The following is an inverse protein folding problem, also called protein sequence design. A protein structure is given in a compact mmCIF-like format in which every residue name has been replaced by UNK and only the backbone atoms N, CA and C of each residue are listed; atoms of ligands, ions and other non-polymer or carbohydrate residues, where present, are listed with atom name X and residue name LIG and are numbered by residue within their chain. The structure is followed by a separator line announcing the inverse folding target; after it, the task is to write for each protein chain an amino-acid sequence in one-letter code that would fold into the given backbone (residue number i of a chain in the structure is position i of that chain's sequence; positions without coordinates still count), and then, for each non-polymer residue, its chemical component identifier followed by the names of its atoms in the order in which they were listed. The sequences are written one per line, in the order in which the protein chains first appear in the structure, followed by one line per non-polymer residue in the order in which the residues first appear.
data_IF_231047767897
#
_entry.id   IF_231047767897
#
_cell.length_a   1.000
_cell.length_b   1.000
_cell.length_c   1.000
_cell.angle_alpha   90.00
_cell.angle_beta   90.00
_cell.angle_gamma   90.00
#
_symmetry.space_group_name_H-M   'P 1'
#
loop_
_entity.id
_entity.type
_entity.pdbx_description
1 polymer ?
#
# COMPACT_ATOMS: atom_id res chain seq x y z
N UNK A 1 9.26 5.53 -3.05
CA UNK A 1 7.99 5.30 -2.87
C UNK A 1 7.79 3.65 -3.07
N UNK A 2 8.03 3.08 -3.66
CA UNK A 2 7.98 1.61 -3.79
C UNK A 2 8.02 0.77 -2.42
N UNK A 3 9.17 1.21 -1.70
CA UNK A 3 9.70 0.61 -0.49
C UNK A 3 9.00 0.90 0.47
N UNK A 4 8.43 1.89 0.88
CA UNK A 4 7.55 2.78 1.69
C UNK A 4 5.79 1.87 1.59
N UNK A 5 5.06 1.31 0.29
CA UNK A 5 4.40 0.64 0.27
C UNK A 5 4.74 -1.06 0.78
N UNK A 6 5.83 -1.62 0.35
CA UNK A 6 6.61 -2.97 0.85
C UNK A 6 6.36 -2.79 2.34
N UNK A 7 7.07 -2.44 2.99
CA UNK A 7 7.17 -2.09 4.50
C UNK A 7 5.46 -2.18 5.16
N UNK A 8 4.60 -1.34 4.83
CA UNK A 8 3.58 -1.41 4.94
C UNK A 8 2.61 -2.44 4.79
N UNK A 9 3.19 -3.06 3.64
CA UNK A 9 2.30 -4.35 3.67
C UNK A 9 2.88 -5.06 4.21
N UNK A 10 3.91 -5.51 4.46
CA UNK A 10 4.66 -6.40 5.57
C UNK A 10 3.63 -6.02 6.83
N UNK A 11 4.01 -4.83 7.31
CA UNK A 11 3.49 -4.79 8.87
C UNK A 11 2.11 -4.99 9.02
N UNK A 12 1.38 -5.00 8.29
CA UNK A 12 0.00 -5.01 7.71
C UNK A 12 -0.62 -5.55 7.24
N UNK A 13 0.24 -7.48 7.08
CA UNK A 13 -0.12 -8.73 6.73
C UNK A 13 -0.87 -8.33 5.22
N UNK A 14 -0.44 -7.60 4.37
CA UNK A 14 -0.64 -7.53 3.01
C UNK A 14 -2.54 -6.61 3.19
N UNK A 15 -2.91 -6.39 4.54
CA UNK A 15 -4.30 -5.86 4.98
C UNK A 15 -4.46 -4.49 3.51
N UNK A 16 -4.85 -4.67 2.23
CA UNK A 16 -4.65 -2.95 1.52
C UNK A 16 -5.26 -2.04 2.38
N UNK A 17 -6.80 -2.47 3.22
CA UNK A 17 -7.37 -1.57 4.01
C UNK A 17 -6.74 -0.51 4.97
N UNK A 18 -5.74 -1.35 5.88
CA UNK A 18 -4.78 -1.25 7.05
C UNK A 18 -3.68 -0.68 6.39
N UNK A 19 -3.26 -1.01 5.17
CA UNK A 19 -2.26 -0.41 4.36
C UNK A 19 -2.45 1.16 4.07
N UNK A 20 -3.32 1.32 3.45
CA UNK A 20 -4.06 2.40 2.76
C UNK A 20 -4.33 3.69 3.88
N UNK A 21 -4.88 3.30 4.78
CA UNK A 21 -4.66 4.20 6.30
C UNK A 21 -3.26 4.28 6.54
N UNK A 22 -3.23 3.16 7.07
CA UNK A 22 -1.44 3.43 7.56
C UNK A 22 -0.63 4.73 6.93
N UNK A 23 -0.79 4.76 5.24
CA UNK A 23 -0.24 5.84 4.48
C UNK A 23 -0.42 6.57 4.55
N UNK A 24 -1.95 7.15 4.69
CA UNK A 24 -2.45 8.27 5.14
C UNK A 24 -3.05 8.52 3.57
N UNK A 25 -3.38 7.48 2.54
CA UNK A 25 -3.89 7.58 0.78
C UNK A 25 -5.15 6.81 1.05
N UNK A 26 -6.09 7.03 -0.37
CA UNK A 26 -7.26 6.17 -0.06
C UNK A 26 -6.78 5.20 -0.90
N UNK A 27 -7.64 3.99 -0.54
CA UNK A 27 -7.55 2.73 -0.83
C UNK A 27 -7.44 2.48 -2.60
N UNK A 28 -8.46 3.05 -3.28
CA UNK A 28 -7.56 3.54 -4.76
C UNK A 28 -6.53 4.23 -5.17
N UNK A 29 -5.83 4.62 -4.32
CA UNK A 29 -4.71 5.50 -4.82
C UNK A 29 -3.49 4.45 -4.40
N UNK A 30 -4.00 3.67 -3.28
CA UNK A 30 -2.63 2.71 -3.22
C UNK A 30 -2.80 1.27 -4.07
N UNK A 31 -4.04 1.03 -4.87
CA UNK A 31 -4.28 0.12 -5.62
C UNK A 31 -3.31 0.51 -7.19
N UNK A 32 -3.92 1.84 -7.26
CA UNK A 32 -3.01 2.66 -8.05
C UNK A 32 -1.33 2.53 -8.18
N UNK A 33 -0.77 2.44 -7.23
CA UNK A 33 0.47 2.84 -7.21
C UNK A 33 1.19 1.25 -7.16
N UNK A 34 0.26 0.39 -6.47
CA UNK A 34 0.24 -1.58 -7.03
C UNK A 34 0.54 -1.70 -7.77
N UNK A 35 -0.13 -1.37 -8.73
CA UNK A 35 -0.65 -1.18 -10.16
C UNK A 35 0.62 -0.93 -10.87
N UNK A 36 1.27 0.32 -10.44
CA UNK A 36 2.04 1.01 -11.26
C UNK A 36 3.77 0.45 -10.73
N UNK A 37 3.66 -0.21 -9.74
CA UNK A 37 4.87 -1.03 -9.35
C UNK A 37 5.33 -2.58 -9.59
N UNK A 38 3.68 -3.18 -10.27
CA UNK A 38 3.99 -4.69 -10.59
C UNK A 38 3.84 -5.42 -9.48
N UNK A 39 3.15 -4.63 -8.56
CA UNK A 39 3.07 -5.77 -6.89
C UNK A 39 1.16 -6.09 -6.51
#
# INVERSE_FOLDING_TARGET
EKHLIIKALEKNNNNQTKVAKYLGISRPTLLYRLKKYGI
#
